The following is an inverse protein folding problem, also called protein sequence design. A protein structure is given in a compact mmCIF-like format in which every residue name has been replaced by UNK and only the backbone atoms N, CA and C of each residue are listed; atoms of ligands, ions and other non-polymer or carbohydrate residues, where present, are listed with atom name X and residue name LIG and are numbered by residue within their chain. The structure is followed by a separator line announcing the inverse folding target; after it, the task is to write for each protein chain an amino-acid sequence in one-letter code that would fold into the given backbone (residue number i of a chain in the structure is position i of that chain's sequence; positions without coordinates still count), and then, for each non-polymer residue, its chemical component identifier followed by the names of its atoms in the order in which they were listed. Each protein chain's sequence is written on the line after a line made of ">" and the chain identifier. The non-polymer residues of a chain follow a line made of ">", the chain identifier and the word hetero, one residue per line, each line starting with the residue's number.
data_IF_857813429611
#
_entry.id   IF_857813429611
#
_cell.length_a   1.000
_cell.length_b   1.000
_cell.length_c   1.000
_cell.angle_alpha   90.00
_cell.angle_beta   90.00
_cell.angle_gamma   90.00
#
_symmetry.space_group_name_H-M   'P 1'
#
loop_
_entity.id
_entity.type
_entity.pdbx_description
1 polymer ?
#
# COMPACT_ATOMS: atom_id res chain seq x y z
N UNK A 1 -5.74 11.66 -15.29
CA UNK A 1 -5.54 10.37 -16.13
C UNK A 1 -3.87 10.23 -15.90
N UNK A 2 -3.04 10.65 -16.00
CA UNK A 2 -1.85 10.44 -16.72
C UNK A 2 -0.93 9.90 -15.03
N UNK A 3 -1.67 11.06 -14.17
CA UNK A 3 -0.50 10.73 -12.67
C UNK A 3 -1.56 9.10 -12.09
N UNK A 4 -2.27 8.54 -12.44
CA UNK A 4 -2.56 7.33 -12.07
C UNK A 4 -1.95 6.33 -11.82
N UNK A 5 -1.42 6.01 -13.35
CA UNK A 5 -0.31 4.50 -13.38
C UNK A 5 1.09 4.97 -12.62
N UNK A 6 1.59 6.46 -12.70
CA UNK A 6 2.51 6.78 -11.67
C UNK A 6 2.44 6.57 -10.09
N UNK A 7 1.01 6.71 -9.80
CA UNK A 7 0.70 6.65 -8.50
C UNK A 7 0.51 5.13 -7.98
N UNK A 8 0.16 4.36 -8.72
CA UNK A 8 -0.42 2.71 -8.42
C UNK A 8 0.92 2.31 -8.88
N UNK A 9 1.53 2.27 -9.87
CA UNK A 9 2.77 1.03 -9.72
C UNK A 9 3.85 1.28 -8.91
N UNK A 10 4.24 2.51 -8.45
CA UNK A 10 5.26 2.57 -7.35
C UNK A 10 4.77 2.89 -5.94
N UNK A 11 3.14 2.07 -5.74
CA UNK A 11 2.75 2.25 -4.32
C UNK A 11 2.81 1.07 -4.57
N UNK A 12 2.45 -0.33 -5.17
CA UNK A 12 2.49 -1.71 -5.28
C UNK A 12 4.05 -1.69 -5.01
N UNK A 13 4.94 -1.01 -5.87
CA UNK A 13 6.43 -1.80 -5.46
C UNK A 13 7.02 -1.12 -4.29
N UNK A 14 6.52 0.02 -3.79
CA UNK A 14 6.44 -0.02 -2.05
C UNK A 14 6.23 -1.84 -1.14
N UNK A 15 4.59 -1.97 -1.20
CA UNK A 15 4.49 -2.89 -1.05
C UNK A 15 5.72 -4.15 -1.24
N UNK A 16 5.92 -4.57 -2.20
CA UNK A 16 6.92 -5.18 -2.45
C UNK A 16 8.31 -5.32 -1.74
N UNK A 17 8.86 -4.49 -1.66
CA UNK A 17 10.15 -4.64 -0.65
C UNK A 17 9.90 -4.51 0.69
N UNK A 18 8.83 -4.32 1.24
CA UNK A 18 8.66 -4.64 2.61
C UNK A 18 8.73 -6.79 3.48
N UNK A 19 8.60 -7.11 2.31
CA UNK A 19 8.63 -8.63 2.14
C UNK A 19 9.95 -9.20 2.91
N UNK A 20 10.04 -9.93 3.54
CA UNK A 20 11.69 -10.63 3.80
C UNK A 20 12.47 -10.94 2.50
N UNK A 21 13.47 -10.68 2.33
CA UNK A 21 14.55 -11.21 1.19
C UNK A 21 14.42 -12.31 0.48
N UNK A 22 13.65 -13.01 1.27
CA UNK A 22 14.02 -14.66 0.79
C UNK A 22 12.69 -14.87 0.44
N UNK A 23 11.34 -14.01 0.60
CA UNK A 23 10.07 -14.35 -0.13
C UNK A 23 9.96 -14.52 -1.62
N UNK A 24 9.33 -14.85 -2.29
CA UNK A 24 9.00 -14.93 -3.74
C UNK A 24 7.64 -13.88 -3.50
N UNK A 25 8.16 -12.82 -4.69
CA UNK A 25 6.80 -11.74 -4.33
C UNK A 25 6.96 -11.39 -5.67
N UNK A 26 5.27 -11.54 -6.42
CA UNK A 26 4.65 -11.35 -7.55
C UNK A 26 4.11 -10.13 -7.91
N UNK A 27 4.43 -9.45 -8.37
CA UNK A 27 3.04 -8.12 -8.44
C UNK A 27 2.25 -8.26 -10.04
N UNK A 28 1.31 -8.21 -9.82
CA UNK A 28 0.26 -8.40 -11.55
C UNK A 28 -0.18 -6.90 -11.42
N UNK A 29 -0.34 -6.83 -13.06
CA UNK A 29 -0.82 -5.40 -13.13
C UNK A 29 -2.00 -5.72 -14.16
N UNK A 30 -3.03 -4.80 -14.32
CA UNK A 30 -3.90 -4.76 -15.92
C UNK A 30 -4.28 -3.76 -15.88
N UNK A 31 -3.91 -3.41 -16.87
CA UNK A 31 -3.98 -1.80 -17.87
C UNK A 31 -5.91 -2.19 -18.30
N UNK A 32 -6.44 -2.89 -18.76
CA UNK A 32 -7.89 -2.80 -18.67
C UNK A 32 -8.56 -2.57 -17.10
N UNK A 33 -7.92 -3.30 -16.64
CA UNK A 33 -8.65 -3.03 -14.95
C UNK A 33 -8.34 -2.12 -13.87
N UNK A 34 -7.17 -1.35 -14.75
CA UNK A 34 -6.78 -0.38 -14.15
C UNK A 34 -6.31 -0.59 -12.30
N UNK A 35 -5.87 -2.14 -12.95
CA UNK A 35 -5.22 -3.02 -10.77
C UNK A 35 -4.35 -3.30 -11.04
N UNK A 36 -3.57 -3.18 -10.08
CA UNK A 36 -2.22 -3.14 -9.81
C UNK A 36 -2.22 -4.04 -8.11
N UNK A 37 -1.76 -5.48 -8.35
CA UNK A 37 -1.45 -6.07 -6.76
C UNK A 37 -0.13 -6.93 -6.29
N UNK A 38 -0.16 -7.31 -5.45
CA UNK A 38 1.02 -7.57 -5.09
C UNK A 38 0.79 -8.83 -4.08
N UNK A 39 1.36 -10.04 -4.27
CA UNK A 39 1.31 -11.54 -3.95
C UNK A 39 2.30 -11.60 -3.34
N UNK A 40 2.45 -13.10 -2.27
CA UNK A 40 3.48 -13.34 -1.68
C UNK A 40 2.62 -15.27 -1.60
N UNK A 41 3.52 -16.20 -1.84
CA UNK A 41 3.20 -17.32 -1.04
C UNK A 41 3.91 -17.64 0.70
N UNK A 42 4.72 -16.32 0.52
CA UNK A 42 5.54 -16.44 1.83
C UNK A 42 4.66 -15.46 2.84
N UNK A 43 4.39 -16.53 3.72
CA UNK A 43 3.60 -16.08 4.53
C UNK A 43 4.53 -15.04 6.50
N UNK A 44 3.89 -13.29 6.51
CA UNK A 44 4.44 -12.92 7.49
C UNK A 44 3.66 -12.56 9.06
N UNK A 45 4.30 -11.84 9.46
CA UNK A 45 3.87 -11.34 10.73
C UNK A 45 2.61 -10.54 10.85
N UNK A 46 1.60 -10.52 11.86
CA UNK A 46 0.65 -9.44 11.55
C UNK A 46 1.01 -8.34 11.80
N UNK A 47 2.04 -7.81 12.38
CA UNK A 47 3.15 -6.86 12.65
C UNK A 47 3.69 -6.12 11.18
N UNK A 48 4.53 -7.10 10.47
CA UNK A 48 4.71 -6.84 8.99
C UNK A 48 3.96 -6.73 7.92
N UNK A 49 2.38 -7.26 7.87
CA UNK A 49 1.98 -7.13 6.79
C UNK A 49 0.83 -5.65 7.18
N UNK A 50 0.86 -5.31 8.53
CA UNK A 50 0.27 -3.79 8.78
C UNK A 50 1.14 -2.41 8.26
N UNK A 51 2.45 -3.34 8.53
CA UNK A 51 3.15 -2.41 7.92
C UNK A 51 3.84 -1.70 6.66
N UNK A 52 3.60 -3.36 5.99
CA UNK A 52 3.77 -3.07 4.51
C UNK A 52 2.43 -2.45 3.95
N UNK A 53 1.53 -2.19 4.62
CA UNK A 53 0.03 -2.21 4.24
C UNK A 53 -0.05 -0.22 4.40
N UNK A 54 0.65 -0.12 5.37
CA UNK A 54 0.09 1.68 5.60
C UNK A 54 1.61 1.91 4.90
N UNK A 55 2.80 1.97 4.61
CA UNK A 55 3.88 2.37 4.61
C UNK A 55 3.58 3.46 3.16
N UNK A 56 2.87 2.61 1.98
CA UNK A 56 3.13 3.27 0.93
C UNK A 56 1.90 4.36 0.73
N UNK A 57 1.15 4.11 1.79
CA UNK A 57 -0.27 5.28 1.85
C UNK A 57 0.63 6.41 2.83
N UNK A 58 1.76 6.58 3.90
CA UNK A 58 2.61 7.11 4.82
C UNK A 58 3.50 8.52 3.45
N UNK A 59 4.19 7.73 2.70
CA UNK A 59 4.85 7.93 1.76
C UNK A 59 4.54 8.90 0.38
N UNK A 60 3.22 8.39 -0.01
CA UNK A 60 2.75 8.55 -1.75
C UNK A 60 1.52 9.52 -1.39
N UNK A 61 1.27 9.31 -0.19
CA UNK A 61 -0.14 9.71 0.36
C UNK A 61 -0.44 11.25 1.10
N UNK A 62 0.15 10.42 2.09
CA UNK A 62 0.29 11.56 3.29
C UNK A 62 1.28 12.95 3.48
N UNK A 63 2.48 12.22 3.07
CA UNK A 63 3.72 12.97 3.36
C UNK A 63 3.52 13.95 2.01
N UNK A 64 3.13 13.96 0.63
CA UNK A 64 2.51 15.12 -0.73
C UNK A 64 1.72 15.96 0.22
N UNK A 65 0.51 15.73 1.18
CA UNK A 65 -0.44 16.34 1.60
C UNK A 65 0.44 17.34 2.92
N UNK A 66 1.32 16.92 3.77
CA UNK A 66 1.64 17.46 5.00
C UNK A 66 2.57 18.94 3.75
N UNK A 67 3.76 18.24 2.97
CA UNK A 67 4.31 18.76 2.42
C UNK A 67 3.50 20.38 1.79
N UNK A 68 2.58 19.79 1.14
CA UNK A 68 1.51 20.69 0.16
C UNK A 68 0.77 21.44 1.57
N UNK A 69 0.94 21.63 2.57
CA UNK A 69 0.49 22.69 3.75
C UNK A 69 1.26 23.56 3.96
N UNK A 70 2.93 23.43 3.25
CA UNK A 70 3.56 24.59 3.67
C UNK A 70 4.49 25.21 2.26
N UNK A 71 3.77 24.63 1.61
CA UNK A 71 3.97 25.17 0.18
C UNK A 71 3.77 26.98 0.17
N UNK A 72 3.92 27.65 -0.50
CA UNK A 72 3.73 29.37 -0.42
C UNK A 72 2.61 29.56 -1.97
N UNK A 73 1.37 30.05 -1.25
CA UNK A 73 0.43 30.37 -2.13
C UNK A 73 1.03 30.66 -3.96
N UNK A 74 1.72 31.54 -3.99
CA UNK A 74 2.34 31.38 -5.67
C UNK A 74 2.92 30.54 -6.38
N UNK A 75 2.96 29.29 -5.67
CA UNK A 75 3.65 27.94 -6.31
C UNK A 75 2.66 27.08 -6.45
N UNK A 76 1.60 28.01 -7.29
CA UNK A 76 0.14 27.09 -7.40
C UNK A 76 0.51 26.14 -8.36
N UNK A 77 1.37 25.91 -8.82
CA UNK A 77 1.26 24.59 -9.88
C UNK A 77 2.19 23.31 -9.36
N UNK A 78 3.08 24.00 -8.42
CA UNK A 78 3.59 22.70 -7.25
C UNK A 78 2.21 22.27 -6.35
N UNK A 79 1.74 23.24 -6.17
CA UNK A 79 0.65 23.13 -5.22
C UNK A 79 -0.23 22.03 -5.43
N UNK A 80 -0.98 22.32 -6.78
CA UNK A 80 -1.59 21.58 -7.74
C UNK A 80 -1.33 19.90 -7.64
N UNK A 81 0.01 19.95 -7.72
CA UNK A 81 0.76 18.42 -8.18
C UNK A 81 0.40 17.77 -6.76
N UNK A 82 1.06 18.29 -5.41
CA UNK A 82 1.16 17.92 -4.30
C UNK A 82 0.07 17.14 -4.05
N UNK A 83 -1.36 18.11 -3.56
CA UNK A 83 -2.24 17.74 -3.28
C UNK A 83 -2.85 16.56 -4.63
N UNK A 84 -3.09 16.89 -5.84
CA UNK A 84 -3.69 15.94 -6.55
C UNK A 84 -2.78 14.32 -6.17
N UNK A 85 -1.46 14.51 -6.57
CA UNK A 85 -0.99 13.05 -6.09
C UNK A 85 -1.34 12.51 -4.89
N UNK A 86 -0.82 13.29 -3.43
CA UNK A 86 -1.54 12.81 -2.36
C UNK A 86 -2.67 12.31 -2.45
N UNK A 87 -3.88 13.07 -2.66
CA UNK A 87 -5.32 12.73 -2.76
C UNK A 87 -5.45 11.52 -3.69
N UNK A 88 -4.67 11.92 -4.87
CA UNK A 88 -4.81 10.14 -5.77
C UNK A 88 -4.33 9.03 -4.97
N UNK A 89 -3.30 9.00 -4.12
CA UNK A 89 -2.44 8.17 -3.94
C UNK A 89 -3.50 7.47 -2.45
N UNK A 90 -3.89 8.06 -1.63
CA UNK A 90 -4.39 7.93 -0.58
C UNK A 90 -6.16 6.94 -1.08
N UNK A 91 -6.88 7.78 -2.45
CA UNK A 91 -7.62 7.12 -2.81
C UNK A 91 -7.69 5.70 -3.09
N UNK A 92 -6.62 5.47 -4.10
CA UNK A 92 -5.90 3.93 -4.63
C UNK A 92 -5.50 3.44 -3.16
N UNK A 93 -4.93 3.87 -2.49
CA UNK A 93 -4.35 3.23 -1.36
C UNK A 93 -5.75 2.85 0.27
N UNK A 94 -7.14 2.75 -0.32
CA UNK A 94 -7.96 2.97 0.48
C UNK A 94 -8.18 1.07 0.91
N UNK A 95 -7.97 0.44 -0.39
CA UNK A 95 -7.70 -0.58 0.27
C UNK A 95 -7.25 -1.85 1.15
N UNK A 96 -6.09 -0.66 1.20
CA UNK A 96 -4.83 -0.61 2.27
C UNK A 96 -5.31 -0.66 3.78
N UNK A 97 -6.06 0.56 3.98
CA UNK A 97 -6.88 0.93 5.23
C UNK A 97 -7.50 -0.19 5.77
N UNK A 98 -8.75 -1.03 4.69
CA UNK A 98 -9.57 -1.99 4.86
C UNK A 98 -9.00 -3.06 5.46
N UNK A 99 -7.48 -3.23 4.51
CA UNK A 99 -6.94 -4.71 5.05
C UNK A 99 -6.44 -4.67 6.54
N UNK A 100 -5.63 -3.27 6.60
CA UNK A 100 -5.18 -2.72 8.32
C UNK A 100 -6.39 -3.11 9.25
N UNK A 101 -7.80 -2.46 8.77
CA UNK A 101 -8.69 -2.80 9.72
C UNK A 101 -8.88 -4.14 10.31
N UNK A 102 -9.02 -5.06 9.32
CA UNK A 102 -9.70 -6.18 9.64
C UNK A 102 -8.60 -7.20 10.06
N UNK A 103 -7.19 -6.84 9.68
CA UNK A 103 -5.95 -7.31 10.24
C UNK A 103 -6.34 -7.36 11.65
N UNK A 104 -6.28 -5.84 12.49
CA UNK A 104 -6.48 -5.48 13.44
C UNK A 104 -7.38 -6.02 14.51
N UNK A 105 -8.48 -6.66 13.59
CA UNK A 105 -10.02 -6.75 14.11
C UNK A 105 -9.89 -8.43 14.35
N UNK A 106 -9.14 -9.51 13.17
CA UNK A 106 -9.71 -10.56 13.49
C UNK A 106 -8.51 -11.25 13.11
N UNK A 107 -7.22 -10.79 13.13
CA UNK A 107 -5.94 -11.40 13.29
C UNK A 107 -5.98 -11.41 14.57
N UNK A 108 -5.62 -12.58 14.82
CA UNK A 108 -4.75 -12.99 16.35
C UNK A 108 -3.41 -12.47 16.49
N UNK A 109 -2.60 -12.07 17.71
CA UNK A 109 -1.74 -11.62 18.07
C UNK A 109 -0.24 -12.34 17.06
N UNK A 110 -0.28 -13.40 17.29
CA UNK A 110 0.78 -14.53 17.33
C UNK A 110 -0.06 -15.20 15.75
N UNK A 111 -0.60 -14.67 14.61
CA UNK A 111 -0.60 -15.57 13.32
C UNK A 111 -0.23 -15.18 12.39
N UNK A 112 0.63 -15.52 11.46
CA UNK A 112 0.83 -15.21 9.99
C UNK A 112 -0.08 -15.24 9.48
N UNK A 113 0.17 -13.84 8.83
CA UNK A 113 -0.64 -13.42 7.23
C UNK A 113 0.19 -14.28 6.22
N UNK A 114 -0.82 -14.52 5.13
CA UNK A 114 -0.23 -14.48 3.83
C UNK A 114 -1.39 -14.34 2.86
N UNK A 115 -0.69 -13.33 1.56
CA UNK A 115 -2.13 -12.73 0.60
C UNK A 115 -1.69 -13.76 -0.60
N UNK A 116 -3.07 -14.10 -1.24
CA UNK A 116 -3.00 -15.08 -2.04
C UNK A 116 -4.19 -14.17 -2.80
N UNK A 117 -3.53 -13.53 -3.94
CA UNK A 117 -4.33 -12.75 -5.03
C UNK A 117 -5.05 -11.39 -4.63
N UNK A 118 -6.30 -11.39 -4.60
CA UNK A 118 -6.87 -10.00 -4.05
C UNK A 118 -7.71 -10.28 -2.26
N UNK A 119 -6.90 -11.86 -1.53
CA UNK A 119 -7.13 -11.86 -0.60
C UNK A 119 -6.41 -12.05 0.73
N UNK A 120 -6.45 -12.38 1.28
CA UNK A 120 -5.56 -12.10 2.69
C UNK A 120 -5.94 -13.50 3.80
N UNK A 121 -4.95 -14.14 4.14
CA UNK A 121 -5.41 -15.45 5.13
C UNK A 121 -4.50 -15.20 6.27
N UNK A 122 -4.98 -15.60 7.33
CA UNK A 122 -4.39 -16.17 8.74
C UNK A 122 -4.41 -17.26 9.14
N UNK A 123 -3.09 -17.98 9.68
CA UNK A 123 -3.43 -18.97 10.29
C UNK A 123 -2.28 -19.03 11.59
N UNK A 124 -2.17 -19.67 12.03
CA UNK A 124 -0.84 -19.86 13.36
C UNK A 124 0.44 -20.87 12.53
N UNK A 125 1.35 -20.58 12.87
CA UNK A 125 2.82 -21.50 12.45
C UNK A 125 2.59 -22.55 13.73
N UNK A 126 2.71 -23.64 13.23
CA UNK A 126 2.97 -24.86 13.86
C UNK A 126 4.19 -24.71 14.30
N UNK A 127 4.53 -25.55 15.62
CA UNK A 127 5.96 -24.99 16.55
C UNK A 127 6.80 -26.62 16.20
#
# INVERSE_FOLDING_TARGET
>A
IILIPFSILPHEYLHAIFFPKDAEVEMWYSIKQRLALVTSNTAITKKRFIFLSIFPNIVFGFLPLIIWIFIPSDMSFISGILFTFGFISLTIGSGDFMNIYNTIKQVPKDAMVQISGLNSYWFFKEK
#
